data_IF_383617721432
#
_entry.id   IF_383617721432
#
_cell.length_a   1.000
_cell.length_b   1.000
_cell.length_c   1.000
_cell.angle_alpha   90.00
_cell.angle_beta   90.00
_cell.angle_gamma   90.00
#
_symmetry.space_group_name_H-M   'P 1'
#
loop_
_entity.id
_entity.type
_entity.pdbx_description
1 polymer ?
#
# COMPACT_ATOMS: atom_id res chain seq x y z
N UNK A 1 8.33 40.96 3.77
CA UNK A 1 7.67 40.49 2.75
C UNK A 1 6.31 39.58 3.53
N UNK A 2 5.10 39.94 3.34
CA UNK A 2 4.18 39.39 4.45
C UNK A 2 3.55 38.10 3.19
N UNK A 3 3.86 36.73 3.46
CA UNK A 3 3.74 35.80 3.07
C UNK A 3 1.92 35.93 3.08
N UNK A 4 1.66 36.16 2.18
CA UNK A 4 -0.28 36.38 2.46
C UNK A 4 -0.65 34.82 2.15
N UNK A 5 -1.27 34.33 3.06
CA UNK A 5 -1.54 33.04 3.69
C UNK A 5 -2.91 32.51 2.40
N UNK A 6 -2.53 31.66 1.46
CA UNK A 6 -3.47 31.63 0.72
C UNK A 6 -4.83 31.06 1.40
N UNK A 7 -6.21 31.55 1.18
CA UNK A 7 -7.26 30.26 1.33
C UNK A 7 -7.53 28.90 1.55
N UNK A 8 -7.84 28.39 2.38
CA UNK A 8 -7.45 27.23 2.41
C UNK A 8 -8.38 26.48 1.57
N UNK A 9 -8.14 25.27 0.80
CA UNK A 9 -8.37 24.79 -0.94
C UNK A 9 -9.23 24.01 -0.26
N UNK A 10 -10.57 24.58 -1.09
CA UNK A 10 -11.89 23.56 -0.60
C UNK A 10 -12.04 22.29 -1.10
N UNK A 11 -11.04 21.79 -2.38
CA UNK A 11 -11.63 20.69 -2.28
C UNK A 11 -10.53 19.53 -1.42
N UNK A 12 -10.08 20.12 -0.25
CA UNK A 12 -10.24 19.27 1.12
C UNK A 12 -11.46 18.61 1.30
N UNK A 13 -11.20 17.69 2.51
CA UNK A 13 -12.45 17.77 3.08
C UNK A 13 -12.00 18.71 4.46
N UNK A 14 -13.59 18.53 5.17
CA UNK A 14 -13.38 19.76 5.96
C UNK A 14 -12.28 19.89 7.13
N UNK A 15 -12.34 17.99 7.22
CA UNK A 15 -11.51 17.29 8.58
C UNK A 15 -10.36 17.39 8.22
N UNK A 16 -10.03 17.32 7.07
CA UNK A 16 -8.37 17.81 6.41
C UNK A 16 -7.56 19.23 6.84
N UNK A 17 -8.72 20.17 6.53
CA UNK A 17 -8.53 21.47 6.97
C UNK A 17 -8.33 21.64 7.88
N UNK A 18 -9.25 21.29 9.02
CA UNK A 18 -9.13 21.58 10.71
C UNK A 18 -7.66 20.81 10.93
N UNK A 19 -7.38 19.42 10.66
CA UNK A 19 -6.05 19.37 10.79
C UNK A 19 -5.15 20.07 10.44
N UNK A 20 -4.85 20.72 9.29
CA UNK A 20 -3.94 21.60 8.77
C UNK A 20 -3.65 22.72 9.72
N UNK A 21 -4.61 23.72 10.10
CA UNK A 21 -5.17 24.74 10.98
C UNK A 21 -4.41 24.64 12.59
N UNK A 22 -5.35 23.26 12.88
CA UNK A 22 -4.78 22.66 14.24
C UNK A 22 -2.85 22.68 14.26
N UNK A 23 -2.23 22.07 13.26
CA UNK A 23 -1.29 21.95 13.10
C UNK A 23 -0.14 23.30 12.82
N UNK A 24 -0.97 24.35 12.01
CA UNK A 24 -0.75 25.84 12.03
C UNK A 24 -0.24 26.38 13.28
N UNK A 25 -1.41 26.05 14.23
CA UNK A 25 -1.47 26.74 15.76
C UNK A 25 -0.36 26.32 16.72
N UNK A 26 -0.67 24.80 16.39
CA UNK A 26 0.65 24.02 17.46
C UNK A 26 1.49 24.80 17.96
N UNK A 27 2.10 24.71 19.50
CA UNK A 27 3.52 25.59 20.26
C UNK A 27 4.28 25.04 19.62
N UNK A 28 4.72 24.20 18.23
CA UNK A 28 5.71 23.96 17.79
C UNK A 28 6.55 25.06 17.49
N UNK A 29 7.56 25.44 17.80
CA UNK A 29 8.20 26.76 17.44
C UNK A 29 9.40 26.73 16.23
N UNK A 30 8.48 26.06 15.16
CA UNK A 30 8.66 25.99 13.45
C UNK A 30 8.22 27.17 12.87
N UNK A 31 7.14 28.20 13.70
CA UNK A 31 7.67 29.12 13.02
C UNK A 31 6.24 29.31 11.50
N UNK A 32 6.07 30.65 11.33
CA UNK A 32 5.03 30.83 10.12
C UNK A 32 5.54 30.05 8.36
N UNK A 33 6.53 29.85 8.28
CA UNK A 33 7.13 29.59 7.06
C UNK A 33 6.63 27.35 6.96
N UNK A 34 7.30 27.17 8.49
CA UNK A 34 7.19 25.73 8.55
C UNK A 34 5.49 25.58 8.53
N UNK A 35 4.64 26.29 9.17
CA UNK A 35 3.14 26.17 9.31
C UNK A 35 2.87 25.84 7.80
N UNK A 36 3.62 26.95 7.01
CA UNK A 36 3.02 26.89 5.58
C UNK A 36 3.22 25.77 4.65
N UNK A 37 4.87 25.18 5.00
CA UNK A 37 4.94 24.54 4.28
C UNK A 37 4.32 23.04 4.69
N UNK A 38 3.91 22.66 5.77
CA UNK A 38 3.01 21.91 6.40
C UNK A 38 2.10 21.55 5.15
N UNK A 39 1.00 22.73 5.61
CA UNK A 39 -0.06 22.71 5.33
C UNK A 39 0.11 22.39 3.44
N UNK A 40 1.04 23.02 2.81
CA UNK A 40 1.07 22.62 1.51
C UNK A 40 1.49 21.06 1.16
N UNK A 41 2.30 20.74 1.87
CA UNK A 41 3.09 19.34 1.69
C UNK A 41 1.63 18.12 2.08
N UNK A 42 1.05 18.57 3.39
CA UNK A 42 0.21 17.94 3.41
C UNK A 42 -1.34 17.40 2.60
N UNK A 43 -1.50 18.57 2.02
CA UNK A 43 -2.77 18.47 1.16
C UNK A 43 -2.11 18.12 -0.15
N UNK A 44 -1.03 17.83 -0.78
CA UNK A 44 -0.68 17.65 -2.23
C UNK A 44 -0.76 16.30 -2.38
N UNK A 45 -0.62 15.43 -1.73
CA UNK A 45 -1.18 14.09 -2.27
C UNK A 45 -3.00 14.52 -2.43
N UNK A 46 -3.52 14.47 -1.65
CA UNK A 46 -5.19 14.31 -2.03
C UNK A 46 -5.26 15.94 -3.22
N UNK A 47 -4.96 16.83 -3.38
CA UNK A 47 -5.23 17.54 -4.35
C UNK A 47 -4.69 16.98 -5.72
N UNK A 48 -3.25 16.61 -5.97
CA UNK A 48 -2.49 16.48 -7.19
C UNK A 48 -2.13 15.10 -7.89
N UNK A 49 -2.18 13.90 -6.70
CA UNK A 49 -2.14 12.79 -6.70
C UNK A 49 -2.94 11.61 -6.82
N UNK A 50 -4.22 12.02 -5.66
CA UNK A 50 -5.17 11.01 -5.99
C UNK A 50 -6.52 11.47 -7.11
N UNK A 51 -6.92 10.26 -7.84
CA UNK A 51 -8.01 10.12 -9.01
C UNK A 51 -8.68 8.88 -9.09
N UNK A 52 -10.39 9.27 -8.65
CA UNK A 52 -11.17 7.97 -8.66
C UNK A 52 -11.31 7.36 -9.79
N UNK A 53 -11.45 6.13 -10.11
CA UNK A 53 -11.29 5.54 -11.36
C UNK A 53 -12.57 5.22 -11.36
N UNK A 54 -13.00 4.21 -13.02
CA UNK A 54 -14.35 3.92 -12.99
C UNK A 54 -14.42 2.44 -12.27
N UNK A 55 -13.61 1.90 -11.91
CA UNK A 55 -14.20 0.36 -10.86
C UNK A 55 -14.24 1.14 -9.98
N UNK A 56 -14.82 2.10 -9.49
CA UNK A 56 -15.03 2.47 -8.04
C UNK A 56 -14.16 2.82 -7.00
N UNK A 57 -13.04 2.76 -7.09
CA UNK A 57 -11.63 2.95 -6.32
C UNK A 57 -10.76 4.01 -6.74
N UNK A 58 -9.79 4.40 -5.82
CA UNK A 58 -8.95 5.63 -6.21
C UNK A 58 -7.60 4.99 -6.28
N UNK A 59 -7.02 5.84 -7.61
CA UNK A 59 -5.72 5.42 -7.72
C UNK A 59 -4.97 6.65 -7.41
N UNK A 60 -3.21 6.44 -6.95
CA UNK A 60 -2.68 7.29 -6.90
C UNK A 60 -1.06 8.01 -7.03
N UNK A 61 -0.81 8.55 -8.45
CA UNK A 61 0.20 8.33 -8.81
C UNK A 61 1.30 8.96 -7.99
N UNK A 62 2.28 8.77 -8.18
CA UNK A 62 3.80 8.95 -7.29
C UNK A 62 3.64 10.24 -7.55
N UNK A 63 3.48 11.32 -8.35
CA UNK A 63 3.63 12.28 -8.89
C UNK A 63 4.51 12.70 -10.16
N UNK A 64 5.37 13.10 -10.38
CA UNK A 64 5.73 13.18 -12.24
C UNK A 64 5.72 11.72 -12.87
N UNK A 65 5.66 11.18 -12.30
CA UNK A 65 5.66 9.79 -13.07
C UNK A 65 3.90 9.19 -12.79
N UNK A 66 3.12 9.00 -13.91
CA UNK A 66 1.76 8.47 -14.08
C UNK A 66 1.34 6.86 -13.84
N UNK A 67 1.63 6.53 -12.83
CA UNK A 67 1.83 4.97 -12.45
C UNK A 67 1.84 5.23 -10.80
N UNK A 68 1.21 3.92 -10.18
CA UNK A 68 1.17 3.45 -8.96
C UNK A 68 2.06 2.83 -8.08
N UNK A 69 2.86 3.08 -7.79
CA UNK A 69 3.78 2.02 -6.76
C UNK A 69 2.72 2.11 -5.03
N UNK A 70 2.89 1.09 -4.86
CA UNK A 70 2.43 0.17 -3.78
C UNK A 70 2.88 0.58 -2.44
N UNK A 71 4.10 1.32 -2.61
CA UNK A 71 5.17 1.34 -1.69
C UNK A 71 4.44 2.93 -1.02
N UNK A 72 4.31 3.53 -2.39
CA UNK A 72 3.80 5.32 -2.62
C UNK A 72 2.88 5.80 -2.07
N UNK A 73 1.80 5.04 -2.94
CA UNK A 73 0.21 5.37 -2.33
C UNK A 73 0.07 4.69 -0.75
N UNK A 74 0.69 3.80 -0.36
CA UNK A 74 0.70 3.32 0.82
C UNK A 74 1.12 4.50 1.87
N UNK A 75 2.76 5.18 1.71
CA UNK A 75 2.92 6.50 2.41
C UNK A 75 2.17 7.23 2.32
N UNK A 76 2.04 7.57 1.38
CA UNK A 76 1.07 8.85 0.50
C UNK A 76 -0.10 9.07 1.75
N UNK A 77 -0.57 8.29 1.57
CA UNK A 77 -2.39 8.16 2.51
C UNK A 77 -1.80 7.69 3.95
N UNK A 78 -0.57 7.53 4.20
CA UNK A 78 -0.60 7.49 5.80
C UNK A 78 -0.90 8.85 6.74
N UNK A 79 -0.56 9.91 6.07
CA UNK A 79 -1.50 11.12 7.35
C UNK A 79 -2.35 10.64 7.33
N UNK A 80 -3.54 10.63 6.06
CA UNK A 80 -5.07 10.46 6.90
C UNK A 80 -5.46 9.72 7.35
N UNK A 81 -4.34 8.54 7.62
CA UNK A 81 -5.35 7.43 8.52
C UNK A 81 -5.83 8.03 9.50
N UNK A 82 -5.45 8.59 10.91
CA UNK A 82 -5.95 9.17 11.79
C UNK A 82 -7.65 10.06 11.54
N UNK A 83 -8.02 10.12 10.39
CA UNK A 83 -8.88 10.75 10.35
C UNK A 83 -10.23 9.91 9.43
N UNK A 84 -9.73 8.34 9.56
CA UNK A 84 -10.49 7.78 8.65
C UNK A 84 -11.89 7.52 9.05
N UNK A 85 -12.41 7.65 9.98
CA UNK A 85 -13.58 7.54 10.83
C UNK A 85 -14.78 9.01 10.01
N UNK A 86 -13.98 9.74 9.51
CA UNK A 86 -14.72 10.82 8.65
C UNK A 86 -15.08 10.15 7.35
N UNK A 87 -16.56 10.14 6.64
CA UNK A 87 -17.03 9.79 6.01
C UNK A 87 -16.40 10.14 4.26
N UNK A 88 -15.96 11.33 4.33
CA UNK A 88 -15.55 11.59 3.10
C UNK A 88 -14.01 10.71 3.76
N UNK A 89 -13.40 11.28 3.84
CA UNK A 89 -11.41 10.72 4.03
C UNK A 89 -11.83 9.23 4.10
N UNK A 90 -12.40 8.65 5.06
CA UNK A 90 -12.61 7.45 4.88
C UNK A 90 -13.24 6.47 3.90
N UNK A 91 -13.88 7.28 3.10
CA UNK A 91 -14.48 6.83 1.51
C UNK A 91 -13.21 6.63 0.93
N UNK A 92 -12.46 7.72 0.73
CA UNK A 92 -11.29 7.84 -0.34
C UNK A 92 -10.52 6.91 0.05
N UNK A 93 -10.03 6.95 1.64
CA UNK A 93 -9.11 5.41 2.10
C UNK A 93 -9.18 4.25 1.47
N UNK A 94 -10.43 3.90 1.66
CA UNK A 94 -11.04 2.70 1.05
C UNK A 94 -10.67 2.52 -0.29
N UNK A 95 -10.93 3.58 -1.05
CA UNK A 95 -10.97 3.20 -2.30
C UNK A 95 -8.88 3.30 -2.80
N UNK A 96 -8.34 3.60 -2.05
CA UNK A 96 -7.19 3.19 -2.34
C UNK A 96 -6.81 1.92 -1.84
N UNK A 97 -7.07 1.64 -0.47
CA UNK A 97 -7.07 0.33 -0.14
C UNK A 97 -7.39 -0.59 -1.37
N UNK A 98 -8.56 -0.74 -2.14
CA UNK A 98 -9.36 -1.34 -2.88
C UNK A 98 -8.38 -1.48 -4.19
N UNK A 99 -7.63 -0.41 -4.49
CA UNK A 99 -6.73 -0.40 -5.95
C UNK A 99 -5.63 -0.94 -5.49
N UNK A 100 -4.96 -1.36 -4.09
CA UNK A 100 -4.12 -1.57 -3.73
C UNK A 100 -4.04 -3.18 -3.59
N UNK A 101 -4.95 -3.55 -3.07
CA UNK A 101 -5.78 -4.68 -3.04
C UNK A 101 -5.98 -5.56 -4.70
N UNK A 102 -6.05 -4.79 -5.25
CA UNK A 102 -6.21 -5.58 -6.99
C UNK A 102 -4.98 -5.52 -7.81
N UNK A 103 -4.55 -4.49 -7.25
CA UNK A 103 -2.69 -4.59 -8.17
C UNK A 103 -2.14 -5.77 -7.29
N UNK A 104 -2.33 -6.30 -5.94
CA UNK A 104 -1.67 -7.20 -5.73
C UNK A 104 -1.99 -8.29 -6.26
N UNK A 105 -3.88 -8.55 -6.29
CA UNK A 105 -4.01 -9.91 -7.50
C UNK A 105 -3.69 -9.90 -8.30
N UNK A 106 -3.17 -8.64 -9.15
CA UNK A 106 -2.86 -8.85 -10.59
C UNK A 106 -1.66 -9.51 -10.49
N UNK A 107 -0.78 -8.72 -9.77
CA UNK A 107 0.45 -9.92 -9.69
C UNK A 107 1.60 -9.34 -8.04
N UNK A 108 1.55 -10.10 -7.83
CA UNK A 108 2.08 -9.90 -6.43
C UNK A 108 3.37 -9.96 -6.51
N UNK A 109 4.24 -9.87 -7.12
CA UNK A 109 5.80 -9.75 -7.83
C UNK A 109 5.79 -8.11 -8.14
N UNK A 110 5.13 -7.55 -8.77
CA UNK A 110 5.07 -5.90 -9.41
C UNK A 110 5.10 -4.90 -8.02
N UNK A 111 5.93 -3.89 -7.79
CA UNK A 111 5.97 -2.50 -7.63
C UNK A 111 4.69 -1.59 -8.33
N UNK A 112 5.14 -1.39 -9.21
CA UNK A 112 4.38 -0.15 -10.16
C UNK A 112 3.03 -0.90 -10.70
N UNK A 113 1.66 -0.45 -11.00
CA UNK A 113 0.67 0.09 -11.68
C UNK A 113 0.13 0.47 -12.75
N UNK A 114 -0.66 -0.05 -13.26
CA UNK A 114 -1.40 1.19 -14.13
C UNK A 114 -2.71 1.76 -14.02
N UNK A 115 -2.89 2.66 -13.99
CA UNK A 115 -5.01 3.01 -13.88
C UNK A 115 -5.55 2.02 -14.28
N UNK A 116 -5.24 1.41 -15.77
CA UNK A 116 -6.11 0.36 -16.50
C UNK A 116 -5.38 -0.91 -16.91
N UNK A 117 -5.89 -1.41 -17.94
CA UNK A 117 -4.87 -2.45 -18.57
C UNK A 117 -4.44 -1.61 -20.33
N UNK A 118 -3.76 -0.54 -20.16
CA UNK A 118 -3.47 0.12 -21.54
C UNK A 118 -1.97 -0.16 -22.22
N UNK A 119 -1.04 -1.35 -21.41
CA UNK A 119 0.16 -1.70 -21.64
C UNK A 119 0.85 -0.60 -21.68
N UNK A 120 0.73 0.62 -20.61
CA UNK A 120 2.17 1.39 -20.49
C UNK A 120 2.94 1.03 -19.85
N UNK A 121 4.52 1.01 -20.03
CA UNK A 121 5.32 0.42 -18.81
C UNK A 121 6.52 1.28 -18.75
N UNK A 122 7.38 1.28 -17.94
CA UNK A 122 7.98 1.95 -17.26
C UNK A 122 9.48 2.55 -19.11
N UNK A 123 9.05 1.67 -19.99
CA UNK A 123 9.76 2.70 -21.27
C UNK A 123 11.64 1.23 -21.30
N UNK A 124 11.42 0.34 -20.45
CA UNK A 124 12.31 -0.19 -20.35
C UNK A 124 12.45 -2.22 -21.26
N UNK A 125 12.99 -2.31 -21.30
CA UNK A 125 13.29 -3.93 -22.04
C UNK A 125 13.30 -4.57 -21.14
N UNK A 126 12.19 -4.62 -20.20
CA UNK A 126 12.56 -5.44 -19.04
C UNK A 126 11.91 -7.23 -19.40
N UNK A 127 12.51 -7.72 -18.78
CA UNK A 127 12.71 -9.63 -19.06
C UNK A 127 12.17 -10.26 -17.83
N UNK A 128 10.74 -11.10 -17.37
CA UNK A 128 9.81 -10.70 -18.46
C UNK A 128 9.30 -9.42 -18.53
N UNK A 129 8.46 -9.40 -19.80
CA UNK A 129 7.79 -8.26 -19.94
C UNK A 129 6.43 -8.10 -18.69
N UNK A 130 6.09 -6.86 -18.29
CA UNK A 130 5.36 -6.77 -17.65
C UNK A 130 3.72 -6.35 -18.46
N UNK A 131 2.77 -6.99 -17.45
CA UNK A 131 2.04 -7.48 -18.02
C UNK A 131 0.86 -5.86 -18.12
N UNK A 132 0.07 -5.81 -19.15
CA UNK A 132 -1.26 -4.52 -19.29
C UNK A 132 -1.40 -3.70 -18.22
N UNK A 133 -1.51 -3.87 -17.06
CA UNK A 133 -1.59 -3.38 -15.36
C UNK A 133 -0.08 -3.05 -15.19
N UNK A 134 0.28 -3.40 -15.11
CA UNK A 134 2.06 -3.18 -14.57
C UNK A 134 2.96 -2.18 -14.72
N UNK A 135 3.32 -1.10 -14.22
CA UNK A 135 4.09 -0.39 -14.90
C UNK A 135 5.85 -0.49 -14.81
N UNK A 136 5.90 -1.80 -13.67
CA UNK A 136 7.23 -1.95 -13.72
C UNK A 136 7.12 -3.18 -12.64
N UNK A 137 7.77 -3.89 -12.65
CA UNK A 137 7.45 -5.63 -12.22
C UNK A 137 9.14 -5.78 -11.31
N UNK A 138 9.39 -4.18 -10.66
CA UNK A 138 10.71 -5.22 -9.45
C UNK A 138 10.17 -5.85 -8.73
N UNK A 139 10.55 -6.64 -8.08
CA UNK A 139 9.97 -7.62 -6.78
C UNK A 139 10.72 -6.68 -5.25
N UNK A 140 9.74 -6.09 -4.48
CA UNK A 140 10.08 -5.61 -3.43
C UNK A 140 9.44 -5.85 -2.44
N UNK A 141 9.84 -6.84 -1.12
CA UNK A 141 8.83 -7.12 -0.24
C UNK A 141 8.47 -5.90 0.58
N UNK A 142 8.65 -4.67 0.84
CA UNK A 142 8.00 -3.69 1.10
C UNK A 142 6.38 -3.54 0.51
N UNK A 143 6.41 -3.58 -0.85
CA UNK A 143 5.67 -3.63 -1.83
C UNK A 143 4.30 -4.05 -1.71
N UNK A 144 4.47 -5.58 -0.69
CA UNK A 144 3.33 -6.60 -0.24
C UNK A 144 3.31 -5.75 1.07
N UNK A 145 3.77 -5.27 1.53
CA UNK A 145 3.25 -4.69 2.77
C UNK A 145 2.48 -3.14 2.98
N UNK A 146 2.05 -3.31 1.32
CA UNK A 146 1.49 -2.11 1.33
C UNK A 146 -0.38 -1.83 1.42
N UNK A 147 -0.42 -2.67 0.89
CA UNK A 147 -2.03 -3.09 1.42
C UNK A 147 -2.37 -3.69 2.93
N UNK A 148 -1.58 -4.24 3.74
CA UNK A 148 -1.72 -4.44 4.74
C UNK A 148 -1.68 -3.80 6.06
N UNK A 149 -0.57 -2.17 5.40
CA UNK A 149 -0.56 -1.17 6.84
C UNK A 149 -1.47 -0.51 6.90
N UNK A 150 -2.46 0.19 5.53
CA UNK A 150 -3.80 1.19 5.54
C UNK A 150 -4.50 -0.01 5.80
N UNK A 151 -4.94 -1.29 5.84
CA UNK A 151 -6.01 -2.08 6.18
C UNK A 151 -6.15 -1.87 7.82
N UNK A 152 -4.84 -2.61 8.45
CA UNK A 152 -4.41 -2.50 9.61
C UNK A 152 -4.83 -1.43 10.47
N UNK A 153 -4.22 0.06 10.18
CA UNK A 153 -4.32 1.21 10.31
C UNK A 153 -5.87 1.61 10.41
N UNK A 154 -6.35 1.49 9.17
CA UNK A 154 -8.15 1.66 9.16
C UNK A 154 -9.02 1.45 9.78
N UNK A 155 -8.07 0.05 10.70
CA UNK A 155 -9.35 -1.06 11.74
C UNK A 155 -9.13 -0.67 12.67
N UNK A 156 -7.80 0.32 12.93
CA UNK A 156 -7.46 0.32 14.54
C UNK A 156 -8.25 1.81 14.78
N UNK A 157 -8.05 2.97 13.57
CA UNK A 157 -8.86 3.97 14.05
C UNK A 157 -10.00 4.08 13.78
N UNK A 158 -10.91 3.10 12.92
CA UNK A 158 -12.18 2.96 13.09
C UNK A 158 -13.54 1.85 13.74
N UNK A 159 -12.29 0.68 14.37
CA UNK A 159 -12.82 -0.59 14.86
C UNK A 159 -13.26 -0.93 13.51
N UNK A 160 -13.70 -0.50 12.32
CA UNK A 160 -14.18 -0.55 10.91
C UNK A 160 -13.74 -1.99 10.21
N UNK A 161 -14.48 -3.63 10.40
CA UNK A 161 -14.52 -4.30 9.28
C UNK A 161 -14.61 -4.47 8.04
N UNK A 162 -15.20 -3.39 7.38
CA UNK A 162 -15.98 -3.23 5.96
C UNK A 162 -14.88 -3.35 4.99
N UNK A 163 -13.70 -2.92 4.67
CA UNK A 163 -12.78 -2.89 3.90
C UNK A 163 -11.90 -4.87 3.78
N UNK A 164 -12.52 -5.90 5.05
CA UNK A 164 -12.07 -7.12 5.32
C UNK A 164 -13.13 -7.95 4.56
N UNK A 165 -12.92 -7.94 3.17
CA UNK A 165 -13.80 -8.36 2.46
C UNK A 165 -12.83 -9.56 1.80
N UNK A 166 -14.01 -9.84 0.71
CA UNK A 166 -13.02 -11.47 0.10
C UNK A 166 -12.03 -11.20 -0.96
N UNK A 167 -11.96 -9.94 -1.39
CA UNK A 167 -10.62 -9.87 -2.32
C UNK A 167 -9.32 -9.34 -1.45
N UNK A 168 -9.54 -8.70 -0.27
CA UNK A 168 -8.50 -8.65 0.97
C UNK A 168 -8.03 -9.93 1.13
N UNK A 169 -9.07 -10.54 1.78
CA UNK A 169 -8.52 -11.97 2.08
C UNK A 169 -7.54 -12.40 0.93
N UNK A 170 -8.05 -12.66 -0.37
CA UNK A 170 -7.39 -13.05 -1.34
C UNK A 170 -6.25 -12.87 -1.92
N UNK A 171 -5.82 -11.55 -1.57
CA UNK A 171 -4.66 -10.44 -1.84
C UNK A 171 -3.94 -11.01 -0.35
N UNK A 172 -4.16 -10.95 0.92
CA UNK A 172 -3.39 -11.06 2.01
C UNK A 172 -2.92 -12.75 1.65
N UNK A 173 -3.72 -13.43 1.25
CA UNK A 173 -3.25 -14.87 0.91
C UNK A 173 -2.47 -14.87 -0.32
N UNK A 174 -2.24 -14.11 -0.74
CA UNK A 174 -0.87 -14.10 -2.14
C UNK A 174 0.33 -13.16 -1.53
N UNK A 175 -0.06 -12.31 -0.78
CA UNK A 175 0.91 -12.00 -0.05
C UNK A 175 1.53 -12.77 0.96
N UNK A 176 0.99 -13.48 1.46
CA UNK A 176 1.72 -14.53 2.36
C UNK A 176 2.18 -16.00 1.65
N UNK A 177 1.66 -15.99 0.28
CA UNK A 177 2.19 -17.12 -0.97
C UNK A 177 3.80 -16.52 -0.84
N UNK A 178 3.57 -15.76 -1.41
CA UNK A 178 5.09 -14.99 -2.37
C UNK A 178 5.89 -14.80 -1.12
N UNK A 179 5.70 -14.67 0.19
CA UNK A 179 6.51 -14.05 0.99
C UNK A 179 6.76 -15.54 2.23
N UNK A 180 6.41 -16.55 1.91
CA UNK A 180 6.80 -18.05 2.10
C UNK A 180 7.68 -18.21 0.78
N UNK A 181 6.87 -18.18 -0.48
CA UNK A 181 7.82 -18.83 -1.69
C UNK A 181 9.50 -17.88 -1.08
N UNK A 182 9.59 -16.68 -1.33
CA UNK A 182 10.61 -15.97 -1.33
C UNK A 182 11.76 -16.23 0.19
N UNK A 183 11.09 -17.63 1.38
CA UNK A 183 11.96 -17.30 2.43
C UNK A 183 13.26 -18.82 1.60
N UNK A 184 13.32 -18.97 0.66
CA UNK A 184 13.58 -20.59 0.08
C UNK A 184 13.48 -19.73 -1.62
N UNK A 185 13.93 -18.84 -2.11
CA UNK A 185 14.10 -18.39 -3.14
C UNK A 185 14.47 -19.33 -3.95
N UNK A 186 15.89 -19.58 -4.01
CA UNK A 186 16.75 -20.75 -4.70
C UNK A 186 15.62 -22.07 -5.07
N UNK A 187 15.03 -22.55 -4.43
CA UNK A 187 14.58 -23.54 -4.14
C UNK A 187 12.96 -24.09 -4.73
N UNK A 188 12.55 -22.40 -4.54
CA UNK A 188 10.81 -22.42 -4.68
C UNK A 188 10.77 -21.03 -5.65
N UNK A 189 11.17 -20.12 -6.12
CA UNK A 189 11.11 -18.93 -6.72
C UNK A 189 10.75 -19.06 -8.06
N UNK A 190 9.42 -18.65 -8.62
CA UNK A 190 9.36 -18.76 -10.10
C UNK A 190 10.19 -17.13 -10.24
N UNK A 191 10.40 -16.36 -9.79
CA UNK A 191 10.28 -14.65 -10.15
C UNK A 191 11.81 -14.97 -10.87
N UNK A 192 11.72 -14.34 -12.01
CA UNK A 192 13.18 -13.26 -12.26
C UNK A 192 12.86 -11.98 -13.01
N UNK A 193 13.86 -11.40 -13.09
CA UNK A 193 14.01 -10.09 -13.78
C UNK A 193 15.48 -9.90 -14.45
N UNK A 194 14.78 -9.46 -15.24
CA UNK A 194 16.32 -8.63 -16.31
C UNK A 194 16.34 -7.85 -16.66
N UNK A 195 16.46 -6.36 -16.86
CA UNK A 195 16.76 -5.08 -17.58
C UNK A 195 17.75 -5.40 -18.50
N UNK A 196 17.17 -5.90 -20.09
CA UNK A 196 18.09 -5.27 -20.96
C UNK A 196 18.74 -4.41 -21.35
N UNK A 197 19.79 -4.45 -22.47
CA UNK A 197 20.57 -3.31 -22.99
C UNK A 197 21.68 -2.75 -21.84
N UNK A 198 22.06 -1.76 -21.92
CA UNK A 198 22.74 -1.14 -21.29
C UNK A 198 22.22 -0.34 -19.69
N UNK A 199 21.72 -1.65 -18.85
CA UNK A 199 21.33 -1.00 -17.57
C UNK A 199 22.09 -0.40 -16.94
N UNK A 200 21.38 1.23 -16.06
CA UNK A 200 22.24 1.43 -15.02
C UNK A 200 22.69 0.47 -14.11
N UNK A 201 23.42 0.38 -13.21
CA UNK A 201 24.05 -0.33 -12.37
C UNK A 201 23.06 -0.05 -11.03
N UNK A 202 22.25 -1.23 -10.58
CA UNK A 202 21.34 -1.78 -10.14
C UNK A 202 20.05 -2.02 -10.71
N UNK A 203 19.75 -1.58 -11.72
CA UNK A 203 18.76 -1.56 -12.17
C UNK A 203 18.27 -3.37 -12.75
N UNK A 204 18.67 -4.00 -12.53
CA UNK A 204 18.56 -5.51 -13.59
C UNK A 204 19.62 -6.79 -12.38
N UNK A 205 19.20 -7.56 -12.31
CA UNK A 205 19.00 -8.82 -11.42
C UNK A 205 20.50 -9.46 -11.86
N UNK A 206 21.60 -9.81 -11.53
CA UNK A 206 22.75 -11.02 -12.01
C UNK A 206 21.89 -12.16 -11.43
N UNK A 207 22.73 -13.35 -12.38
CA UNK A 207 22.61 -14.77 -12.52
C UNK A 207 21.18 -15.19 -13.13
N UNK A 208 21.20 -14.27 -14.70
CA UNK A 208 19.93 -14.96 -15.22
C UNK A 208 18.61 -14.29 -15.09
N UNK A 209 18.87 -12.90 -13.71
CA UNK A 209 17.75 -12.27 -13.14
C UNK A 209 17.15 -13.11 -11.55
N UNK A 210 17.96 -13.89 -11.35
CA UNK A 210 17.64 -14.73 -9.96
C UNK A 210 18.03 -13.71 -9.06
N UNK A 211 19.18 -12.65 -9.30
CA UNK A 211 19.88 -12.14 -8.16
C UNK A 211 20.99 -12.69 -7.52
N UNK A 212 21.19 -12.30 -6.38
CA UNK A 212 22.69 -12.50 -5.52
C UNK A 212 22.52 -13.86 -4.95
N UNK A 213 23.15 -15.18 -5.14
CA UNK A 213 22.98 -16.50 -3.99
C UNK A 213 22.41 -16.55 -2.68
N UNK A 214 21.62 -17.51 -2.23
CA UNK A 214 21.25 -17.03 -0.63
C UNK A 214 20.74 -18.40 0.17
N UNK A 215 21.49 -18.04 1.11
CA UNK A 215 20.96 -19.41 1.82
C UNK A 215 19.41 -19.00 2.35
N UNK A 216 18.69 -20.65 3.30
CA UNK A 216 17.49 -19.82 3.56
C UNK A 216 18.07 -19.72 5.05
N UNK A 217 17.54 -18.63 5.51
CA UNK A 217 17.56 -18.00 6.90
C UNK A 217 16.34 -17.92 7.59
N UNK A 218 15.13 -18.27 7.06
CA UNK A 218 13.99 -17.59 7.57
C UNK A 218 13.56 -16.22 7.24
N UNK A 219 13.88 -15.23 6.72
CA UNK A 219 13.91 -14.06 6.51
C UNK A 219 13.09 -14.07 4.91
N UNK A 220 12.54 -14.04 4.28
CA UNK A 220 11.83 -13.48 3.06
C UNK A 220 12.64 -12.61 1.80
N UNK A 221 13.56 -13.11 0.80
CA UNK A 221 13.86 -12.40 -0.31
C UNK A 221 13.26 -11.44 -0.31
N UNK A 222 14.01 -10.70 -1.38
CA UNK A 222 13.55 -9.38 -1.91
C UNK A 222 14.69 -9.10 -3.53
N UNK A 223 14.44 -9.05 -4.49
CA UNK A 223 15.07 -8.24 -5.52
C UNK A 223 15.88 -7.24 -5.69
N UNK A 224 14.75 -6.15 -4.54
CA UNK A 224 14.91 -4.68 -4.97
C UNK A 224 14.59 -4.22 -3.12
N UNK A 225 15.47 -3.08 -3.33
CA UNK A 225 15.03 -2.27 -2.32
C UNK A 225 14.07 -1.24 -2.53
N UNK A 226 13.59 -0.29 -1.48
CA UNK A 226 12.53 0.79 -1.73
C UNK A 226 12.93 1.85 -2.63
N UNK A 227 14.28 1.80 -2.74
CA UNK A 227 15.28 2.76 -3.97
C UNK A 227 14.46 2.28 -5.24
N UNK A 228 14.48 1.07 -5.81
CA UNK A 228 14.22 0.96 -6.93
C UNK A 228 15.46 -0.20 -7.48
N UNK A 229 16.74 -0.24 -6.55
CA UNK A 229 17.84 -0.78 -6.53
C UNK A 229 17.83 -1.52 -6.62
N UNK A 230 18.71 -2.49 -7.06
CA UNK A 230 18.86 -4.08 -7.21
C UNK A 230 19.51 -4.11 -5.44
N UNK A 231 18.69 -5.65 -4.81
CA UNK A 231 19.45 -5.89 -3.66
C UNK A 231 21.12 -6.25 -3.56
N UNK A 232 21.86 -5.77 -3.31
CA UNK A 232 23.60 -6.60 -2.86
C UNK A 232 23.56 -8.25 -2.38
N UNK A 233 22.10 -7.86 -1.07
CA UNK A 233 22.28 -9.31 -0.51
C UNK A 233 20.56 -9.57 -0.29
N UNK A 234 20.09 -10.45 -0.79
CA UNK A 234 18.90 -11.05 -0.80
C UNK A 234 17.63 -10.36 -0.10
N UNK A 235 18.58 -10.54 1.12
CA UNK A 235 17.97 -10.26 3.00
C UNK A 235 18.31 -9.14 3.21
N UNK A 236 17.20 -7.53 2.52
CA UNK A 236 16.97 -6.23 3.45
C UNK A 236 16.37 -6.19 4.80
N UNK A 237 17.27 -6.19 5.74
CA UNK A 237 16.44 -6.51 6.60
C UNK A 237 15.74 -5.50 7.11
N UNK A 238 15.77 -4.28 7.09
CA UNK A 238 14.49 -3.00 6.91
C UNK A 238 13.42 -3.60 6.40
N UNK A 239 13.41 -4.13 5.17
CA UNK A 239 11.75 -4.66 4.42
C UNK A 239 11.14 -5.94 5.39
N UNK A 240 12.49 -6.67 5.46
CA UNK A 240 11.82 -8.02 6.34
C UNK A 240 11.60 -7.01 7.98
N UNK A 241 11.89 -6.52 8.61
CA UNK A 241 11.21 -6.21 9.59
C UNK A 241 10.15 -5.32 9.20
N UNK A 242 9.95 -4.46 8.30
CA UNK A 242 8.67 -3.83 7.86
C UNK A 242 7.51 -5.39 8.01
N UNK A 243 8.06 -6.38 7.03
CA UNK A 243 7.33 -7.49 6.85
C UNK A 243 6.52 -8.28 8.27
N UNK A 244 7.61 -8.60 8.99
CA UNK A 244 7.06 -8.85 9.94
C UNK A 244 6.20 -8.16 11.04
N UNK A 245 6.06 -6.53 11.03
CA UNK A 245 4.95 -5.69 11.72
C UNK A 245 3.86 -5.80 10.75
N UNK A 246 4.05 -5.74 9.73
CA UNK A 246 2.59 -5.97 8.52
C UNK A 246 1.75 -6.84 9.13
N UNK A 247 2.62 -8.13 9.08
CA UNK A 247 1.96 -9.22 9.03
C UNK A 247 1.62 -9.76 10.42
N UNK A 248 2.55 -9.08 11.64
CA UNK A 248 1.83 -9.31 13.32
C UNK A 248 0.31 -8.48 13.09
N UNK A 249 0.32 -6.91 12.17
CA UNK A 249 -1.25 -6.44 12.10
C UNK A 249 -2.61 -7.18 11.35
N UNK A 250 -1.76 -7.89 10.52
CA UNK A 250 -2.94 -8.79 9.35
C UNK A 250 -3.36 -10.45 10.44
N UNK A 251 -2.70 -10.48 11.55
CA UNK A 251 -2.76 -11.01 12.09
C UNK A 251 -3.84 -11.05 13.03
N UNK A 252 -3.82 -9.45 14.03
CA UNK A 252 -4.67 -9.23 14.75
C UNK A 252 -6.06 -9.15 13.91
N UNK A 253 -6.23 -8.28 12.94
CA UNK A 253 -6.93 -8.19 12.10
C UNK A 253 -7.69 -9.16 11.44
N UNK A 254 -7.29 -10.15 11.44
CA UNK A 254 -7.82 -11.55 11.26
C UNK A 254 -8.43 -12.29 12.41
N UNK A 255 -7.90 -12.05 13.73
CA UNK A 255 -8.37 -12.75 14.57
C UNK A 255 -9.61 -11.59 15.15
N UNK A 256 -9.74 -10.11 15.00
CA UNK A 256 -10.94 -9.47 14.99
C UNK A 256 -11.77 -9.48 14.19
N UNK A 257 -11.71 -9.90 12.75
CA UNK A 257 -12.55 -9.91 11.88
C UNK A 257 -13.16 -11.78 12.18
N UNK A 258 -12.15 -13.15 12.69
CA UNK A 258 -12.96 -14.41 13.25
C UNK A 258 -13.86 -13.97 14.42
N UNK A 259 -13.62 -13.32 15.36
CA UNK A 259 -14.57 -13.36 16.81
C UNK A 259 -15.60 -12.62 16.36
N UNK A 260 -15.76 -11.06 15.35
CA UNK A 260 -17.22 -10.51 14.77
C UNK A 260 -18.14 -11.69 13.57
N UNK A 261 -17.51 -12.63 13.11
CA UNK A 261 -18.09 -13.56 12.41
C UNK A 261 -19.04 -14.68 12.99
N UNK A 262 -18.34 -14.99 14.39
CA UNK A 262 -18.68 -15.97 15.50
C UNK A 262 -19.94 -15.33 16.25
N UNK A 263 -19.73 -14.28 16.34
CA UNK A 263 -20.71 -13.47 17.18
C UNK A 263 -22.23 -13.36 16.67
N UNK A 264 -21.96 -13.34 14.87
CA UNK A 264 -23.13 -13.28 14.19
C UNK A 264 -23.67 -14.77 14.05
N UNK A 265 -23.47 -15.65 14.00
CA UNK A 265 -23.60 -16.62 13.57
C UNK A 265 -24.33 -17.57 15.49
N UNK A 266 -23.60 -17.16 16.42
CA UNK A 266 -23.57 -17.18 17.64
C UNK A 266 -25.45 -16.46 17.73
N UNK A 267 -25.32 -15.17 17.48
CA UNK A 267 -26.40 -14.40 17.44
C UNK A 267 -28.29 -14.62 16.71
N UNK A 268 -27.70 -15.07 16.14
CA UNK A 268 -28.79 -15.85 15.24
C UNK A 268 -29.80 -17.22 15.95
N UNK A 269 -29.10 -17.51 16.72
CA UNK A 269 -30.17 -18.85 17.33
C UNK A 269 -30.87 -18.58 18.39
N UNK A 270 -31.17 -17.21 18.90
CA UNK A 270 -32.34 -16.92 19.92
C UNK A 270 -33.25 -16.37 19.50
N UNK A 271 -34.61 -16.27 18.48
CA UNK A 271 -35.67 -15.61 18.09
C UNK A 271 -36.31 -16.34 16.66
N UNK A 272 -37.12 -17.12 17.45
CA UNK A 272 -38.70 -17.54 17.02
C UNK A 272 -38.80 -18.81 18.19
N UNK A 273 -39.59 -18.30 19.13
CA UNK A 273 -39.93 -19.33 20.09
C UNK A 273 -41.32 -18.82 21.44
N UNK A 274 -42.15 -17.95 20.25
CA UNK A 274 -43.31 -17.57 20.93
C UNK A 274 -44.69 -17.93 20.54
N UNK A 275 -44.83 -19.59 20.42
CA UNK A 275 -45.94 -19.73 19.77
C UNK A 275 -47.18 -20.00 21.48
N UNK A 276 -48.06 -19.10 21.39
CA UNK A 276 -49.48 -19.69 21.84
C UNK A 276 -49.41 -21.05 23.03
N UNK A 277 -49.91 -20.12 24.20
CA UNK A 277 -50.82 -20.74 25.28
C UNK A 277 -51.57 -19.57 26.28
#
# INVERSE_FOLDING_TARGET
>A
MTLHDPAPDRRLPQTLRDLAEQARKAPVGAGPRAAACFARCFADTWLTSMRPTADGDVFVITGDIPAMWLRDSAAQVRPYLPTAADPEVGGVLRGVLRRQVRSVLIDPYANAFNAGADGADAGYPDEPRPGPHVWERKYELDSLCAPLQPGYARWRATGSLEHVDEEFVRACRAVLEVVRAEQDHEARSSYTFRRLGDPAAGDTLPRGGRGAPVAVTGMSWSGFRPSDDRCTYGYPVASNALAAVSLHGLAELASASGRAARKRTSGGVFGTGESSG
#
